data_IF_697768516155
#
_entry.id   IF_697768516155
#
_cell.length_a   1.000
_cell.length_b   1.000
_cell.length_c   1.000
_cell.angle_alpha   90.00
_cell.angle_beta   90.00
_cell.angle_gamma   90.00
#
_symmetry.space_group_name_H-M   'P 1'
#
loop_
_entity.id
_entity.type
_entity.pdbx_description
1 polymer ?
#
# COMPACT_ATOMS: atom_id res chain seq x y z
N UNK A 1 -7.41 2.78 43.85
CA UNK A 1 -7.94 1.84 43.27
C UNK A 1 -8.35 2.68 41.90
N UNK A 2 -7.00 2.15 40.89
CA UNK A 2 -6.62 2.61 39.88
C UNK A 2 -7.73 2.86 38.71
N UNK A 3 -7.81 4.06 38.32
CA UNK A 3 -8.93 3.81 36.68
C UNK A 3 -7.94 4.00 35.72
N UNK A 4 -6.68 3.33 35.23
CA UNK A 4 -6.81 3.10 34.30
C UNK A 4 -5.94 2.32 33.17
N UNK A 5 -6.75 1.64 32.46
CA UNK A 5 -6.37 0.49 31.62
C UNK A 5 -7.27 -0.11 30.80
N UNK A 6 -8.66 0.82 30.24
CA UNK A 6 -9.87 0.36 29.35
C UNK A 6 -10.29 1.63 27.95
N UNK A 7 -9.06 2.06 28.06
CA UNK A 7 -9.16 2.73 26.48
C UNK A 7 -8.07 2.65 25.71
N UNK A 8 -8.07 1.48 25.17
CA UNK A 8 -7.36 0.85 23.55
C UNK A 8 -7.75 0.07 22.74
N UNK A 9 -9.32 -0.45 22.69
CA UNK A 9 -9.95 -0.83 21.54
C UNK A 9 -10.80 -0.12 21.13
N UNK A 10 -11.09 1.11 20.67
CA UNK A 10 -12.07 2.06 20.36
C UNK A 10 -12.11 2.37 19.03
N UNK A 11 -13.28 1.56 18.34
CA UNK A 11 -13.59 1.72 17.06
C UNK A 11 -13.08 0.69 15.98
N UNK A 12 -13.39 -0.66 15.90
CA UNK A 12 -13.65 -1.69 14.66
C UNK A 12 -14.62 -0.63 14.18
N UNK A 13 -14.41 0.72 13.48
CA UNK A 13 -15.07 1.19 12.31
C UNK A 13 -15.52 -0.26 11.63
N UNK A 14 -16.67 -1.13 11.47
CA UNK A 14 -16.86 -1.77 10.04
C UNK A 14 -16.26 -1.59 9.15
N UNK A 15 -15.17 -2.66 8.73
CA UNK A 15 -14.71 -3.18 7.85
C UNK A 15 -15.59 -4.02 6.28
N UNK A 16 -17.17 -3.39 6.62
CA UNK A 16 -17.89 -3.81 5.82
C UNK A 16 -18.29 -3.09 4.33
N UNK A 17 -17.05 -2.39 3.77
CA UNK A 17 -17.29 -1.84 2.51
C UNK A 17 -16.32 -2.60 1.97
N UNK A 18 -15.74 -3.74 1.52
CA UNK A 18 -15.07 -4.58 0.69
C UNK A 18 -14.92 -4.39 -0.53
N UNK A 19 -16.44 -4.15 -1.13
CA UNK A 19 -16.60 -3.89 -2.62
C UNK A 19 -16.33 -2.96 -3.29
N UNK A 20 -15.93 -1.94 -2.40
CA UNK A 20 -15.68 -0.46 -3.41
C UNK A 20 -14.85 -0.57 -4.53
N UNK A 21 -14.95 -0.31 -5.76
CA UNK A 21 -14.44 -0.62 -6.64
C UNK A 21 -13.31 0.28 -6.31
N UNK A 22 -11.80 0.03 -6.95
CA UNK A 22 -10.39 1.26 -6.97
C UNK A 22 -11.07 2.43 -7.92
N UNK A 23 -10.20 2.97 -7.29
CA UNK A 23 -10.56 4.54 -7.73
C UNK A 23 -9.64 4.76 -9.48
N UNK A 24 -10.27 5.25 -10.35
CA UNK A 24 -9.10 6.05 -11.52
C UNK A 24 -8.07 6.68 -10.93
N UNK A 25 -8.36 7.43 -9.52
CA UNK A 25 -7.61 8.55 -9.15
C UNK A 25 -6.53 7.32 -8.29
N UNK A 26 -5.15 7.35 -8.63
CA UNK A 26 -4.02 6.83 -8.16
C UNK A 26 -3.73 7.44 -6.66
N UNK A 27 -3.82 8.51 -6.49
CA UNK A 27 -3.74 9.31 -5.06
C UNK A 27 -4.99 9.23 -4.14
N UNK A 28 -6.29 8.83 -4.68
CA UNK A 28 -6.83 8.48 -3.81
C UNK A 28 -7.34 7.06 -3.37
N UNK A 29 -6.84 6.16 -4.28
CA UNK A 29 -6.08 4.88 -3.85
C UNK A 29 -5.37 5.02 -2.81
N UNK A 30 -3.99 5.78 -3.04
CA UNK A 30 -2.65 5.52 -1.94
C UNK A 30 -3.35 6.36 -0.80
N UNK A 31 -4.23 7.76 -0.60
CA UNK A 31 -4.36 8.09 0.81
C UNK A 31 -5.68 7.35 1.42
N UNK A 32 -6.57 6.43 0.74
CA UNK A 32 -7.46 5.41 1.23
C UNK A 32 -6.42 4.06 1.92
N UNK A 33 -5.37 3.51 1.02
CA UNK A 33 -4.48 2.59 1.68
C UNK A 33 -3.75 2.75 2.80
N UNK A 34 -3.28 4.16 2.51
CA UNK A 34 -2.28 4.72 4.33
C UNK A 34 -3.45 4.97 5.44
N UNK A 35 -4.86 5.23 4.74
CA UNK A 35 -5.52 5.35 6.05
C UNK A 35 -6.14 3.62 6.66
N UNK A 36 -6.41 2.95 5.81
CA UNK A 36 -6.77 1.72 6.17
C UNK A 36 -5.15 0.98 6.63
N UNK A 37 -4.03 1.26 6.59
CA UNK A 37 -2.89 0.56 7.23
C UNK A 37 -1.96 1.79 8.42
N UNK A 38 -3.22 2.30 8.92
CA UNK A 38 -2.58 3.28 10.17
C UNK A 38 -2.31 2.61 11.02
N UNK A 39 -0.98 2.92 11.55
CA UNK A 39 -0.15 1.60 12.55
C UNK A 39 0.26 0.91 12.05
N UNK A 40 0.61 0.46 11.09
CA UNK A 40 1.20 -1.18 10.73
C UNK A 40 2.20 -0.23 10.15
N UNK A 41 3.34 -0.82 10.57
CA UNK A 41 5.16 0.01 10.54
C UNK A 41 5.61 -0.73 9.81
N UNK A 42 5.52 -1.86 9.16
CA UNK A 42 5.87 -3.13 8.59
C UNK A 42 5.23 -2.87 7.37
N UNK A 43 4.66 -2.21 6.21
CA UNK A 43 3.60 -1.37 5.33
C UNK A 43 4.42 -0.90 4.46
N UNK A 44 5.14 -0.96 3.56
CA UNK A 44 5.85 -0.25 2.81
C UNK A 44 5.51 0.45 1.61
N UNK A 45 5.63 1.53 1.46
CA UNK A 45 5.00 1.79 -0.32
C UNK A 45 5.71 2.52 -0.84
N UNK A 46 6.09 2.07 -1.89
CA UNK A 46 7.14 2.75 -2.97
C UNK A 46 6.55 3.11 -4.15
N UNK A 47 6.91 4.73 -4.60
CA UNK A 47 6.65 5.34 -5.70
C UNK A 47 7.31 4.57 -6.75
N UNK A 48 7.09 4.85 -8.22
CA UNK A 48 7.77 4.94 -9.19
C UNK A 48 7.47 5.18 -10.14
N UNK A 49 8.36 5.63 -11.28
CA UNK A 49 7.64 6.52 -12.50
C UNK A 49 7.69 5.54 -13.38
N UNK A 50 6.89 5.43 -14.60
CA UNK A 50 7.42 4.40 -15.99
C UNK A 50 7.51 5.72 -17.02
N UNK A 51 8.47 5.75 -17.41
CA UNK A 51 9.02 6.79 -18.19
C UNK A 51 8.63 7.83 -17.93
N UNK A 52 7.83 9.21 -18.23
CA UNK A 52 7.46 10.70 -18.18
C UNK A 52 6.42 10.88 -17.97
N UNK A 53 5.61 9.66 -18.16
CA UNK A 53 3.96 9.90 -18.34
C UNK A 53 3.18 9.25 -17.48
N UNK A 54 3.44 8.00 -16.77
CA UNK A 54 3.11 6.95 -15.88
C UNK A 54 3.65 7.16 -14.55
N UNK A 55 2.91 7.26 -13.32
CA UNK A 55 3.28 7.18 -12.00
C UNK A 55 2.23 5.97 -11.66
N UNK A 56 3.25 4.88 -10.30
CA UNK A 56 2.58 4.30 -9.74
C UNK A 56 2.90 3.79 -8.43
N UNK A 57 2.60 3.13 -8.07
CA UNK A 57 2.71 2.80 -6.48
C UNK A 57 3.23 1.12 -5.70
N UNK A 58 4.08 0.67 -5.23
CA UNK A 58 4.16 -0.77 -4.93
C UNK A 58 3.73 -0.70 -3.71
N UNK A 59 2.95 -1.42 -3.18
CA UNK A 59 2.68 -1.46 -1.52
C UNK A 59 2.97 -3.23 -1.56
N UNK A 60 3.80 -2.69 -0.09
CA UNK A 60 4.22 -4.63 0.02
C UNK A 60 4.59 -4.68 1.67
N UNK A 61 4.08 -5.49 2.12
CA UNK A 61 4.75 -5.90 3.90
C UNK A 61 6.09 -6.30 4.15
N UNK A 62 6.88 -5.45 4.58
CA UNK A 62 8.27 -5.85 5.04
C UNK A 62 8.03 -6.79 5.72
N UNK A 63 9.16 -8.16 5.25
CA UNK A 63 9.64 -9.28 5.96
C UNK A 63 8.92 -10.77 5.58
N UNK A 64 7.68 -10.19 4.98
CA UNK A 64 7.26 -11.30 3.99
C UNK A 64 7.24 -11.24 2.69
N UNK A 65 7.66 -10.28 2.33
CA UNK A 65 8.14 -10.43 1.06
C UNK A 65 9.90 -9.76 0.43
N UNK A 66 11.04 -10.69 0.15
CA UNK A 66 12.13 -10.15 -0.08
C UNK A 66 11.63 -8.53 -1.07
N UNK A 67 12.35 -7.95 -0.63
CA UNK A 67 12.32 -6.53 -1.88
C UNK A 67 13.33 -6.80 -2.74
N UNK A 68 14.10 -7.25 -2.83
CA UNK A 68 15.25 -7.40 -4.05
C UNK A 68 14.41 -8.31 -4.83
N UNK A 69 13.48 -9.30 -4.69
CA UNK A 69 12.82 -10.10 -5.19
C UNK A 69 11.53 -9.46 -6.17
N UNK A 70 11.11 -8.55 -5.38
CA UNK A 70 10.18 -7.54 -6.11
C UNK A 70 10.58 -6.66 -7.06
N UNK A 71 11.68 -5.98 -6.99
CA UNK A 71 12.60 -5.14 -7.90
C UNK A 71 13.10 -6.15 -9.04
N UNK A 72 13.39 -7.49 -8.94
CA UNK A 72 14.65 -8.22 -9.82
C UNK A 72 13.45 -8.76 -10.71
N UNK A 73 11.97 -9.20 -10.24
CA UNK A 73 10.82 -10.12 -10.67
C UNK A 73 9.30 -9.29 -11.26
N UNK A 74 9.27 -8.59 -10.25
CA UNK A 74 7.87 -7.55 -10.87
C UNK A 74 8.39 -6.28 -10.98
N UNK A 75 8.98 -5.57 -10.95
CA UNK A 75 9.52 -3.98 -11.16
C UNK A 75 10.42 -4.09 -12.81
N UNK A 76 11.67 -5.12 -12.45
CA UNK A 76 12.19 -4.69 -13.89
C UNK A 76 11.48 -5.14 -15.30
N UNK A 77 10.89 -6.61 -15.02
CA UNK A 77 9.82 -6.82 -15.80
C UNK A 77 9.40 -6.05 -16.55
N UNK A 78 8.11 -5.18 -15.74
CA UNK A 78 7.27 -4.45 -15.36
C UNK A 78 7.43 -3.43 -16.65
N UNK A 79 8.57 -2.81 -15.92
CA UNK A 79 9.66 -1.25 -16.62
C UNK A 79 10.06 -2.13 -18.03
N UNK A 80 10.23 -2.92 -18.13
CA UNK A 80 10.92 -3.39 -19.30
C UNK A 80 9.59 -3.49 -20.30
N UNK A 81 8.49 -4.25 -20.21
CA UNK A 81 7.08 -4.58 -20.89
C UNK A 81 6.63 -2.72 -21.73
N UNK A 82 6.64 -2.08 -20.56
CA UNK A 82 6.54 -0.62 -20.77
C UNK A 82 7.22 0.34 -21.20
N UNK A 83 8.19 0.13 -21.46
CA UNK A 83 9.06 0.50 -22.50
C UNK A 83 9.46 0.23 -23.45
N UNK A 84 9.01 -1.06 -23.89
CA UNK A 84 9.03 -1.64 -25.01
C UNK A 84 10.40 -1.92 -25.49
N UNK A 85 11.55 -2.43 -24.61
CA UNK A 85 12.78 -2.77 -24.96
C UNK A 85 12.72 -4.15 -24.17
#
# INVERSE_FOLDING_TARGET
>A
MDKRAKKRFSSSKSLRNQDRPLSPDLKENFDNLTLLTEGCSDIVFRQFNFGNVLCGFIVYIEGIVKSEHIQAHALRPCLRDLMGI
#
